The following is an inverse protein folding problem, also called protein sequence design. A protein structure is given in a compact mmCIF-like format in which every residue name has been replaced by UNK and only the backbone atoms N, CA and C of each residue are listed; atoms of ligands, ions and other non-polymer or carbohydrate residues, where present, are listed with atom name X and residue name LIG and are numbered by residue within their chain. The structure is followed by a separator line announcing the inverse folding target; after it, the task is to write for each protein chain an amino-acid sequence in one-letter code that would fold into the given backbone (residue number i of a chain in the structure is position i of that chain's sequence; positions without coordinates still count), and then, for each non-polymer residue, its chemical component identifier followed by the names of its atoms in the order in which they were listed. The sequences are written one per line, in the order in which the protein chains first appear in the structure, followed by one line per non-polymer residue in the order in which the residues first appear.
data_IF_940808698492
#
_entry.id   IF_940808698492
#
_cell.length_a   1.000
_cell.length_b   1.000
_cell.length_c   1.000
_cell.angle_alpha   90.00
_cell.angle_beta   90.00
_cell.angle_gamma   90.00
#
_symmetry.space_group_name_H-M   'P 1'
#
loop_
_entity.id
_entity.type
_entity.pdbx_description
1 polymer ?
#
# COMPACT_ATOMS: atom_id res chain seq x y z
N UNK A 1 -5.64 -36.21 12.52
CA UNK A 1 -6.78 -36.44 10.67
C UNK A 1 -5.83 -37.27 9.78
N UNK A 2 -5.70 -38.51 9.20
CA UNK A 2 -4.41 -39.37 9.16
C UNK A 2 -4.58 -38.49 7.76
N UNK A 3 -3.58 -37.80 7.19
CA UNK A 3 -3.04 -37.37 5.25
C UNK A 3 -3.60 -38.36 4.45
N UNK A 4 -3.82 -38.41 3.48
CA UNK A 4 -4.16 -39.20 1.86
C UNK A 4 -2.52 -39.95 2.05
N UNK A 5 -1.50 -39.51 2.27
CA UNK A 5 0.20 -40.12 2.47
C UNK A 5 -0.11 -41.16 3.79
N UNK A 6 -1.03 -40.99 4.36
CA UNK A 6 -0.66 -41.45 5.57
C UNK A 6 -2.08 -43.08 5.30
N UNK A 7 -2.88 -42.75 4.69
CA UNK A 7 -3.83 -43.86 4.11
C UNK A 7 -2.86 -44.38 2.65
N UNK A 8 -2.64 -43.78 1.84
CA UNK A 8 -1.66 -44.31 0.69
C UNK A 8 -0.68 -45.43 1.41
N UNK A 9 0.15 -44.86 2.62
CA UNK A 9 1.31 -45.83 2.89
C UNK A 9 0.90 -47.24 3.73
N UNK A 10 -0.48 -46.74 4.60
CA UNK A 10 -0.96 -48.16 4.75
C UNK A 10 -1.91 -48.91 4.28
N UNK A 11 -2.53 -48.65 2.85
CA UNK A 11 -2.96 -49.06 2.06
C UNK A 11 -1.73 -50.15 1.45
N UNK A 12 -0.76 -49.44 1.13
CA UNK A 12 0.79 -50.44 0.49
C UNK A 12 0.97 -51.18 1.56
N UNK A 13 1.39 -50.94 2.87
CA UNK A 13 1.29 -51.89 3.81
C UNK A 13 0.40 -52.89 3.94
N UNK A 14 -0.97 -52.58 3.67
CA UNK A 14 -1.79 -53.91 4.07
C UNK A 14 -1.89 -54.75 3.14
N UNK A 15 -1.41 -53.95 1.37
CA UNK A 15 -1.70 -55.12 0.14
C UNK A 15 -0.19 -55.69 -0.01
N UNK A 16 0.72 -55.29 0.64
CA UNK A 16 1.91 -55.99 1.59
C UNK A 16 2.02 -56.85 2.05
N UNK A 17 1.23 -56.75 3.59
CA UNK A 17 0.91 -57.62 4.87
C UNK A 17 0.20 -59.00 4.03
N UNK A 18 -1.11 -58.31 3.36
CA UNK A 18 -1.96 -59.27 2.60
C UNK A 18 -1.42 -60.05 1.78
N UNK A 19 -0.38 -59.65 0.84
CA UNK A 19 0.27 -60.75 -0.28
C UNK A 19 1.45 -61.20 0.60
N UNK A 20 2.06 -61.04 1.74
CA UNK A 20 2.82 -61.57 2.27
C UNK A 20 2.10 -62.97 3.38
N UNK A 21 0.48 -62.60 4.10
CA UNK A 21 0.60 -63.28 4.43
C UNK A 21 -0.53 -64.63 3.62
N UNK A 22 -0.85 -64.10 2.56
CA UNK A 22 -1.28 -65.22 1.02
C UNK A 22 -0.02 -65.99 0.79
N UNK A 23 1.11 -65.20 0.53
CA UNK A 23 2.54 -66.10 0.30
C UNK A 23 2.64 -67.45 0.51
N UNK A 24 2.03 -67.91 1.77
CA UNK A 24 2.49 -69.14 2.04
C UNK A 24 2.04 -70.85 1.52
N UNK A 25 1.16 -70.96 0.74
CA UNK A 25 0.61 -71.66 -0.13
C UNK A 25 1.23 -71.87 -1.13
N UNK A 26 1.14 -70.90 -2.26
CA UNK A 26 0.31 -70.66 -3.57
C UNK A 26 1.87 -71.52 -4.76
N UNK A 27 2.76 -70.41 -4.14
CA UNK A 27 3.76 -70.70 -5.21
C UNK A 27 5.29 -71.13 -4.66
N UNK A 28 5.52 -72.75 -4.74
CA UNK A 28 6.67 -73.37 -4.68
C UNK A 28 7.80 -72.77 -5.55
N UNK A 29 7.98 -72.20 -6.07
CA UNK A 29 9.29 -71.69 -7.34
C UNK A 29 9.71 -70.50 -7.22
N UNK A 30 11.35 -70.31 -6.79
CA UNK A 30 11.78 -69.13 -6.54
C UNK A 30 11.47 -67.83 -7.92
N UNK A 31 11.09 -68.59 -8.95
CA UNK A 31 10.91 -67.45 -10.05
C UNK A 31 9.52 -66.62 -9.70
N UNK A 32 8.49 -67.38 -9.42
CA UNK A 32 7.68 -66.48 -9.23
C UNK A 32 7.46 -65.52 -7.79
N UNK A 33 8.43 -65.96 -6.66
CA UNK A 33 8.58 -64.98 -5.88
C UNK A 33 9.58 -63.94 -6.48
N UNK A 34 10.56 -63.88 -7.27
CA UNK A 34 11.15 -62.94 -7.48
C UNK A 34 10.49 -61.77 -8.67
N UNK A 35 9.45 -62.76 -9.19
CA UNK A 35 8.24 -61.65 -9.96
C UNK A 35 7.59 -60.70 -9.53
N UNK A 36 6.54 -61.56 -8.75
CA UNK A 36 5.94 -60.84 -7.49
C UNK A 36 6.66 -60.07 -6.39
N UNK A 37 7.94 -60.01 -5.93
CA UNK A 37 8.48 -59.34 -5.26
C UNK A 37 8.92 -57.76 -6.38
N UNK A 38 9.43 -57.91 -7.61
CA UNK A 38 9.75 -56.88 -8.48
C UNK A 38 8.35 -56.51 -8.68
N UNK A 39 7.40 -56.93 -9.00
CA UNK A 39 5.83 -56.41 -9.38
C UNK A 39 5.75 -55.76 -8.40
N UNK A 40 5.72 -55.90 -6.82
CA UNK A 40 5.22 -55.26 -5.88
C UNK A 40 6.05 -53.84 -5.85
N UNK A 41 7.91 -53.96 -5.86
CA UNK A 41 8.50 -52.87 -6.28
C UNK A 41 8.26 -52.06 -6.63
N UNK A 42 8.10 -51.94 -8.10
CA UNK A 42 7.82 -51.12 -9.15
C UNK A 42 6.32 -50.76 -8.86
N UNK A 43 5.52 -51.68 -8.53
CA UNK A 43 4.13 -50.53 -8.15
C UNK A 43 4.01 -50.05 -7.28
N UNK A 44 4.87 -50.02 -5.71
CA UNK A 44 5.40 -48.87 -4.84
C UNK A 44 5.54 -47.84 -5.54
N UNK A 45 6.79 -48.00 -5.87
CA UNK A 45 7.11 -46.86 -6.59
C UNK A 45 6.83 -46.25 -7.65
N UNK A 46 5.40 -46.67 -8.39
CA UNK A 46 4.82 -45.93 -9.13
C UNK A 46 3.52 -45.33 -8.30
N UNK A 47 3.23 -45.87 -7.46
CA UNK A 47 2.31 -45.24 -6.08
C UNK A 47 2.60 -44.24 -5.63
N UNK A 48 4.04 -44.45 -5.22
CA UNK A 48 5.32 -43.24 -4.47
C UNK A 48 4.81 -41.94 -5.43
N UNK A 49 5.07 -42.21 -6.56
CA UNK A 49 5.57 -40.88 -7.83
C UNK A 49 4.17 -40.30 -8.22
N UNK A 50 3.37 -41.37 -8.27
CA UNK A 50 1.51 -40.91 -8.16
C UNK A 50 0.99 -39.79 -7.15
N UNK A 51 1.41 -40.32 -6.36
CA UNK A 51 0.93 -39.65 -4.49
C UNK A 51 1.58 -38.41 -4.78
N UNK A 52 3.03 -38.25 -4.62
CA UNK A 52 3.64 -36.97 -4.83
C UNK A 52 3.05 -36.17 -5.75
N UNK A 53 2.90 -36.36 -7.33
CA UNK A 53 2.33 -35.89 -8.16
C UNK A 53 0.67 -35.28 -7.26
N UNK A 54 -0.03 -36.23 -7.33
CA UNK A 54 -1.26 -35.58 -6.96
C UNK A 54 -1.52 -34.64 -5.50
N UNK A 55 -0.34 -34.61 -4.34
CA UNK A 55 0.08 -33.91 -3.65
C UNK A 55 0.75 -32.72 -4.02
N UNK A 56 1.58 -32.60 -5.03
CA UNK A 56 1.70 -31.23 -5.32
C UNK A 56 1.06 -30.68 -6.27
N UNK A 57 0.01 -31.20 -7.33
CA UNK A 57 -0.98 -30.79 -7.45
C UNK A 57 -2.06 -30.61 -6.61
N UNK A 58 -2.29 -30.66 -5.58
CA UNK A 58 -3.10 -30.05 -4.76
C UNK A 58 -2.39 -29.00 -3.52
N UNK A 59 -1.65 -29.02 -3.63
CA UNK A 59 -0.98 -28.04 -2.91
C UNK A 59 -0.80 -26.94 -3.72
N UNK A 60 -0.71 -26.80 -5.43
CA UNK A 60 -0.73 -25.71 -6.10
C UNK A 60 -2.02 -25.16 -6.44
N UNK A 61 -3.14 -26.16 -6.12
CA UNK A 61 -4.38 -25.70 -6.29
C UNK A 61 -5.21 -24.86 -5.24
N UNK A 62 -4.51 -25.41 -3.85
CA UNK A 62 -4.59 -24.42 -2.73
C UNK A 62 -3.57 -23.47 -2.95
N UNK A 63 -3.09 -23.07 -3.10
CA UNK A 63 -2.04 -22.01 -3.55
C UNK A 63 -2.88 -20.86 -3.98
N UNK A 64 -3.06 -21.55 -5.46
CA UNK A 64 -3.35 -20.86 -6.64
C UNK A 64 -5.34 -20.07 -6.15
N UNK A 65 -6.05 -20.94 -4.75
CA UNK A 65 -6.96 -20.25 -4.37
C UNK A 65 -6.96 -19.05 -3.64
N UNK A 66 -5.58 -19.01 -2.03
CA UNK A 66 -5.37 -18.53 -1.61
C UNK A 66 -4.81 -16.95 -2.62
N UNK A 67 -3.85 -17.41 -3.46
CA UNK A 67 -4.04 -16.06 -4.45
C UNK A 67 -4.77 -15.43 -4.73
N UNK A 68 -6.19 -16.21 -5.14
CA UNK A 68 -7.22 -15.39 -5.86
C UNK A 68 -7.97 -14.66 -4.94
N UNK A 69 -8.01 -15.32 -3.40
CA UNK A 69 -8.88 -14.68 -2.27
C UNK A 69 -8.13 -13.01 -1.92
N UNK A 70 -6.56 -13.31 -1.94
CA UNK A 70 -5.66 -12.19 -1.88
C UNK A 70 -6.18 -11.37 -2.86
N UNK A 71 -6.27 -11.52 -4.20
CA UNK A 71 -6.06 -10.98 -5.34
C UNK A 71 -7.58 -9.91 -5.16
N UNK A 72 -8.81 -10.65 -4.95
CA UNK A 72 -9.92 -10.03 -4.58
C UNK A 72 -9.56 -9.46 -3.73
N UNK A 73 -9.31 -9.58 -1.89
CA UNK A 73 -9.44 -8.82 -1.24
C UNK A 73 -8.49 -7.55 -1.29
N UNK A 74 -7.28 -7.60 -1.83
CA UNK A 74 -6.80 -6.34 -2.44
C UNK A 74 -7.32 -5.75 -3.37
N UNK A 75 -8.62 -6.27 -4.57
CA UNK A 75 -8.69 -5.21 -5.36
C UNK A 75 -9.94 -4.72 -4.80
N UNK A 76 -10.53 -5.20 -3.93
CA UNK A 76 -11.89 -4.24 -3.06
C UNK A 76 -11.29 -3.18 -2.36
N UNK A 77 -10.07 -3.95 -1.65
CA UNK A 77 -9.63 -2.57 -0.60
C UNK A 77 -9.22 -0.93 -1.69
N UNK A 78 -8.46 -1.14 -2.80
CA UNK A 78 -8.19 -0.30 -3.47
C UNK A 78 -9.57 0.53 -4.50
N UNK A 79 -10.19 -0.18 -5.10
CA UNK A 79 -11.71 -0.19 -5.23
C UNK A 79 -12.63 0.56 -4.59
N UNK A 80 -12.93 0.21 -3.76
CA UNK A 80 -14.29 0.49 -2.71
C UNK A 80 -13.34 1.18 -1.38
N UNK A 81 -12.05 0.92 -1.38
CA UNK A 81 -11.96 1.51 -0.41
C UNK A 81 -10.69 3.33 -0.35
N UNK A 82 -9.91 3.10 -1.18
CA UNK A 82 -9.04 3.82 -1.34
C UNK A 82 -9.53 5.06 -2.35
N UNK A 83 -10.05 4.22 -3.59
CA UNK A 83 -10.27 5.45 -4.73
C UNK A 83 -11.36 5.89 -4.42
N UNK A 84 -12.41 5.62 -3.27
CA UNK A 84 -13.38 7.00 -3.12
C UNK A 84 -13.13 8.11 -2.42
N UNK A 85 -12.48 7.27 -1.27
CA UNK A 85 -11.70 8.54 -0.53
C UNK A 85 -10.75 9.37 -1.52
N UNK A 86 -9.76 8.81 -2.65
CA UNK A 86 -8.87 10.03 -2.98
C UNK A 86 -9.94 10.86 -3.84
N UNK A 87 -11.10 10.64 -4.53
CA UNK A 87 -12.26 10.97 -5.41
C UNK A 87 -12.52 12.16 -4.48
N UNK A 88 -13.26 11.75 -2.85
CA UNK A 88 -13.41 12.76 -2.01
C UNK A 88 -12.71 14.12 -1.63
N UNK A 89 -11.38 13.93 -1.55
CA UNK A 89 -10.69 14.28 -1.02
C UNK A 89 -10.44 15.09 -2.21
N UNK A 90 -10.09 14.85 -3.86
CA UNK A 90 -10.08 15.88 -5.07
C UNK A 90 -10.92 16.61 -5.45
N UNK A 91 -12.23 16.08 -5.09
CA UNK A 91 -13.58 16.88 -5.35
C UNK A 91 -13.37 18.34 -4.35
N UNK A 92 -12.65 18.28 -3.55
CA UNK A 92 -12.50 19.55 -2.78
C UNK A 92 -11.56 20.40 -3.06
N UNK A 93 -10.02 19.86 -4.48
CA UNK A 93 -9.62 20.72 -4.88
C UNK A 93 -9.95 22.28 -4.92
N UNK A 94 -11.02 22.47 -5.69
CA UNK A 94 -11.49 23.79 -5.99
C UNK A 94 -11.93 24.52 -4.89
N UNK A 95 -12.66 24.09 -4.24
CA UNK A 95 -13.01 24.94 -2.82
C UNK A 95 -12.06 25.31 -1.96
N UNK A 96 -11.28 24.21 -1.63
CA UNK A 96 -9.80 24.62 -1.15
C UNK A 96 -8.97 25.48 -1.81
N UNK A 97 -8.44 25.17 -2.56
CA UNK A 97 -7.54 26.82 -3.39
C UNK A 97 -8.35 27.90 -3.25
N UNK A 98 -9.67 27.75 -3.74
CA UNK A 98 -10.09 29.32 -3.81
C UNK A 98 -10.39 29.79 -2.62
N UNK A 99 -11.01 29.09 -1.22
CA UNK A 99 -10.80 29.65 -0.25
C UNK A 99 -9.09 30.13 0.82
N UNK A 100 -8.35 29.25 0.44
CA UNK A 100 -6.92 29.83 0.76
C UNK A 100 -6.46 30.74 0.27
N UNK A 101 -7.09 30.94 -1.21
CA UNK A 101 -6.78 32.61 -1.73
C UNK A 101 -7.58 33.91 -1.11
N UNK A 102 -8.83 32.99 -0.71
CA UNK A 102 -9.93 34.37 -0.12
C UNK A 102 -9.23 34.99 1.26
N UNK A 103 -8.80 33.58 2.06
CA UNK A 103 -8.20 34.11 3.58
C UNK A 103 -7.87 32.49 4.16
N UNK A 104 -6.21 32.78 4.24
CA UNK A 104 -5.36 31.48 4.46
C UNK A 104 -5.94 30.67 5.85
N UNK A 105 -6.77 31.67 6.96
CA UNK A 105 -7.14 31.37 8.09
C UNK A 105 -8.40 30.03 8.34
N UNK A 106 -8.88 30.22 6.86
CA UNK A 106 -10.46 29.27 6.91
C UNK A 106 -9.48 27.84 5.62
N UNK A 107 -10.14 26.51 6.97
CA UNK A 107 -9.99 25.65 6.13
C UNK A 107 -10.91 24.51 6.40
N UNK A 108 -11.98 24.51 5.59
CA UNK A 108 -12.99 23.49 6.44
C UNK A 108 -12.26 21.98 6.82
N UNK A 109 -11.55 21.62 7.71
CA UNK A 109 -11.09 20.72 8.23
C UNK A 109 -12.38 19.67 9.19
N UNK A 110 -12.77 19.05 8.04
CA UNK A 110 -13.31 17.30 8.43
C UNK A 110 -12.04 16.69 8.21
N UNK A 111 -11.25 16.65 8.96
CA UNK A 111 -9.81 15.78 9.48
C UNK A 111 -10.35 14.47 8.26
N UNK A 112 -9.75 14.48 7.20
CA UNK A 112 -9.84 13.46 6.24
C UNK A 112 -9.45 11.72 7.44
N UNK A 113 -10.70 10.95 7.14
CA UNK A 113 -10.14 9.81 7.88
C UNK A 113 -9.55 8.51 6.63
N UNK A 114 -7.84 9.12 7.10
CA UNK A 114 -6.80 8.31 5.99
C UNK A 114 -7.00 6.78 6.95
N UNK A 115 -7.32 5.88 6.76
CA UNK A 115 -7.84 4.36 6.82
C UNK A 115 -6.62 4.00 6.15
N UNK A 116 -5.80 4.76 5.26
CA UNK A 116 -5.19 4.13 4.11
C UNK A 116 -4.24 2.76 4.68
N UNK A 117 -3.20 3.17 6.00
CA UNK A 117 -2.02 2.90 5.78
C UNK A 117 -2.28 1.49 7.18
N UNK A 118 -3.56 1.39 7.49
CA UNK A 118 -3.78 0.23 8.51
C UNK A 118 -4.57 -0.63 7.87
N UNK A 119 -4.98 -0.88 7.09
CA UNK A 119 -5.95 -1.56 6.91
C UNK A 119 -4.95 -2.52 5.56
N UNK A 120 -4.13 -1.83 4.28
CA UNK A 120 -3.43 -1.65 3.10
C UNK A 120 -2.31 -3.09 3.95
N UNK A 121 -1.78 -2.31 5.28
CA UNK A 121 -0.24 -3.29 5.43
C UNK A 121 -0.83 -4.55 6.12
N UNK A 122 -2.10 -4.62 6.75
CA UNK A 122 -2.78 -5.81 7.19
C UNK A 122 -2.94 -6.77 6.61
N UNK A 123 -3.35 -6.68 4.73
CA UNK A 123 -3.10 -7.54 3.81
C UNK A 123 -1.71 -8.11 3.30
N UNK A 124 -1.04 -7.18 3.87
CA UNK A 124 0.47 -7.29 3.03
C UNK A 124 1.67 -8.46 4.09
N UNK A 125 0.80 -9.76 3.32
CA UNK A 125 1.99 -11.19 3.55
C UNK A 125 2.95 -10.80 2.15
N UNK A 126 4.24 -9.87 2.05
CA UNK A 126 4.74 -9.94 1.36
C UNK A 126 5.22 -10.95 0.30
N UNK A 127 5.21 -11.81 1.05
CA UNK A 127 5.30 -13.60 -0.13
C UNK A 127 4.38 -13.70 -1.26
N UNK A 128 3.29 -13.57 -0.29
CA UNK A 128 2.10 -13.61 -1.27
C UNK A 128 1.42 -12.60 -2.05
N UNK A 129 2.21 -11.22 -1.83
CA UNK A 129 2.39 -10.48 -2.66
C UNK A 129 2.91 -10.13 -3.96
N UNK A 130 4.35 -10.58 -3.65
CA UNK A 130 5.08 -11.18 -4.88
C UNK A 130 4.54 -12.03 -5.64
N UNK A 131 3.72 -12.90 -4.76
CA UNK A 131 3.22 -13.95 -6.04
C UNK A 131 2.73 -13.54 -6.91
N UNK A 132 1.44 -13.23 -6.08
CA UNK A 132 0.73 -12.75 -7.04
C UNK A 132 1.00 -11.93 -8.24
N UNK A 133 1.77 -10.73 -7.26
CA UNK A 133 2.75 -10.25 -9.14
C UNK A 133 3.23 -10.83 -9.73
N UNK A 134 4.21 -11.70 -9.96
CA UNK A 134 4.79 -12.66 -10.06
C UNK A 134 3.79 -13.38 -11.31
N UNK A 135 2.69 -13.70 -10.92
CA UNK A 135 1.86 -14.93 -11.85
C UNK A 135 0.98 -13.53 -12.25
N UNK A 136 0.86 -12.67 -12.41
CA UNK A 136 -0.04 -11.73 -13.05
C UNK A 136 0.79 -10.77 -13.59
N UNK A 137 2.03 -11.11 -13.86
CA UNK A 137 3.22 -10.33 -15.00
C UNK A 137 3.60 -8.61 -14.33
N UNK A 138 2.75 -8.24 -13.05
CA UNK A 138 2.29 -6.81 -12.69
C UNK A 138 3.94 -6.39 -12.12
N UNK A 139 4.31 -5.39 -12.69
CA UNK A 139 5.51 -4.37 -11.94
C UNK A 139 5.32 -4.58 -10.37
N UNK A 140 5.63 -4.97 -9.50
CA UNK A 140 5.77 -4.68 -7.75
C UNK A 140 6.15 -2.98 -7.62
N UNK A 141 7.52 -2.49 -8.26
CA UNK A 141 7.43 -0.99 -8.40
C UNK A 141 6.13 -0.13 -8.01
N UNK A 142 5.00 -0.39 -9.14
CA UNK A 142 3.92 0.23 -8.33
C UNK A 142 3.07 -0.07 -7.56
N UNK A 143 3.19 -1.17 -6.55
CA UNK A 143 2.86 -0.80 -5.49
C UNK A 143 3.80 -0.16 -4.49
N UNK A 144 5.21 0.00 -4.58
CA UNK A 144 5.70 0.39 -3.84
C UNK A 144 5.23 1.97 -3.45
N UNK A 145 5.36 2.64 -4.87
CA UNK A 145 5.22 4.10 -5.67
C UNK A 145 3.58 4.21 -4.75
N UNK A 146 2.35 3.57 -5.09
CA UNK A 146 1.63 3.52 -4.35
C UNK A 146 1.23 3.90 -2.67
N UNK A 147 2.40 2.82 -2.04
CA UNK A 147 2.26 2.81 -0.42
C UNK A 147 3.12 4.62 -0.14
N UNK A 148 4.26 4.86 -0.95
CA UNK A 148 5.19 5.85 -0.38
C UNK A 148 4.28 7.31 -0.60
N UNK A 149 3.04 7.33 -1.60
CA UNK A 149 2.63 8.49 -1.84
C UNK A 149 1.22 8.25 -1.43
N UNK A 150 1.14 7.35 -0.85
CA UNK A 150 -0.39 7.55 0.50
C UNK A 150 0.12 7.59 2.03
N UNK A 151 1.34 7.62 1.79
CA UNK A 151 2.41 7.91 3.27
C UNK A 151 2.35 9.41 3.20
N UNK A 152 2.58 9.88 1.81
CA UNK A 152 3.05 11.07 1.85
C UNK A 152 1.28 11.76 2.21
N UNK A 153 0.68 11.69 1.49
CA UNK A 153 -0.35 12.22 1.32
C UNK A 153 -1.13 12.05 3.36
N UNK A 154 -0.53 11.02 3.50
CA UNK A 154 -0.96 10.95 5.37
C UNK A 154 -0.67 12.15 6.14
N UNK A 155 0.59 12.54 6.00
CA UNK A 155 1.60 13.12 6.68
C UNK A 155 1.65 14.25 6.09
N UNK A 156 1.14 14.78 5.21
CA UNK A 156 0.97 16.63 4.44
C UNK A 156 -0.95 16.84 3.89
N UNK A 157 -1.75 16.10 5.32
CA UNK A 157 -3.12 16.89 4.77
C UNK A 157 -3.19 17.68 4.46
N UNK A 158 -4.17 19.11 3.58
CA UNK A 158 -4.27 19.97 3.41
C UNK A 158 -4.39 21.25 4.89
N UNK A 159 -4.63 20.71 5.92
CA UNK A 159 -4.64 21.15 7.39
C UNK A 159 -3.33 21.25 8.07
N UNK A 160 -2.57 20.23 7.83
CA UNK A 160 -1.11 20.29 7.68
C UNK A 160 -0.49 21.02 7.55
N UNK A 161 -0.33 21.30 5.87
CA UNK A 161 0.33 22.13 5.33
C UNK A 161 -0.13 23.99 5.37
N UNK A 162 -1.77 23.78 5.40
CA UNK A 162 -1.94 25.34 5.83
C UNK A 162 -1.91 25.83 7.58
N UNK A 163 -1.41 24.48 8.36
CA UNK A 163 -1.23 24.76 9.78
C UNK A 163 0.49 25.19 9.64
N UNK A 164 1.12 25.00 8.85
CA UNK A 164 2.43 25.26 8.68
C UNK A 164 2.99 26.61 8.45
N UNK A 165 2.12 27.04 7.28
CA UNK A 165 1.91 28.19 6.64
C UNK A 165 1.44 29.40 7.22
N UNK A 166 0.23 28.81 8.26
CA UNK A 166 -0.26 30.14 9.21
C UNK A 166 0.52 30.75 10.43
N UNK A 167 1.47 29.60 11.04
CA UNK A 167 2.26 29.77 12.13
C UNK A 167 3.13 30.91 11.64
N UNK A 168 4.19 30.72 10.61
CA UNK A 168 5.06 31.46 10.05
C UNK A 168 4.07 32.50 9.92
N UNK A 169 3.24 32.85 8.87
CA UNK A 169 2.63 34.52 8.48
C UNK A 169 2.14 34.82 9.66
N UNK A 170 1.98 34.45 10.94
CA UNK A 170 1.89 35.26 12.22
C UNK A 170 2.56 35.93 13.10
N UNK A 171 3.79 34.66 13.11
CA UNK A 171 5.05 35.50 13.34
C UNK A 171 5.54 36.22 12.36
N UNK A 172 5.43 36.45 11.63
CA UNK A 172 5.52 37.78 10.41
C UNK A 172 5.03 38.64 10.87
N UNK A 173 4.15 38.36 10.70
CA UNK A 173 2.94 39.92 10.67
C UNK A 173 2.86 40.23 12.37
N UNK A 174 3.27 39.45 13.15
CA UNK A 174 3.40 40.41 15.20
C UNK A 174 4.57 40.92 14.82
N UNK A 175 5.28 40.33 13.91
CA UNK A 175 6.58 41.09 13.78
C UNK A 175 6.71 42.19 13.37
N UNK A 176 6.16 42.32 12.03
CA UNK A 176 5.95 43.06 11.16
C UNK A 176 4.90 44.43 11.90
N UNK A 177 3.94 44.35 12.33
CA UNK A 177 3.00 45.45 13.66
C UNK A 177 3.67 45.82 14.69
N UNK A 178 4.70 44.85 15.05
CA UNK A 178 5.70 45.47 15.88
C UNK A 178 6.61 46.45 15.59
N UNK A 179 7.33 46.06 14.59
CA UNK A 179 8.37 47.33 13.69
C UNK A 179 7.45 48.66 13.67
N UNK A 180 6.41 48.32 12.82
CA UNK A 180 5.36 49.49 12.72
C UNK A 180 5.11 50.49 13.74
N UNK A 181 4.21 49.94 14.99
CA UNK A 181 4.08 50.75 16.55
C UNK A 181 5.77 51.57 16.07
N UNK A 182 6.89 51.00 16.70
CA UNK A 182 8.40 51.89 16.85
C UNK A 182 8.19 53.09 15.67
N UNK A 183 7.85 52.40 14.01
CA UNK A 183 8.10 53.79 13.33
C UNK A 183 6.93 54.93 13.46
N UNK A 184 5.77 54.61 13.73
CA UNK A 184 4.96 55.57 14.64
C UNK A 184 5.62 56.28 15.10
N UNK A 185 6.19 56.28 16.09
CA UNK A 185 6.87 56.60 17.52
C UNK A 185 7.98 57.61 17.01
N UNK A 186 8.67 56.98 16.44
CA UNK A 186 10.09 57.70 15.49
C UNK A 186 9.51 58.75 14.88
N UNK A 187 8.32 58.91 13.61
CA UNK A 187 7.95 59.48 13.54
C UNK A 187 7.28 61.06 13.98
N UNK A 188 6.97 60.80 15.34
CA UNK A 188 6.99 61.78 16.04
C UNK A 188 7.97 62.57 16.69
N UNK A 189 9.53 62.11 16.84
CA UNK A 189 10.46 62.36 16.82
C UNK A 189 11.70 62.74 16.19
N UNK A 190 10.67 62.96 14.95
CA UNK A 190 11.41 63.25 13.60
C UNK A 190 12.99 62.63 13.07
N UNK A 191 13.19 61.47 13.51
CA UNK A 191 14.12 60.64 13.57
C UNK A 191 14.52 60.08 11.62
N UNK A 192 15.09 60.58 10.87
CA UNK A 192 14.73 60.03 9.17
C UNK A 192 15.52 58.62 9.49
N UNK A 193 16.42 58.64 9.84
CA UNK A 193 17.62 57.45 9.66
C UNK A 193 16.53 55.84 9.98
N UNK A 194 15.96 56.51 11.12
CA UNK A 194 15.09 55.35 11.59
C UNK A 194 14.04 54.93 10.55
N UNK A 195 13.20 55.87 9.96
CA UNK A 195 11.97 55.97 9.28
C UNK A 195 12.42 54.96 8.29
N UNK A 196 13.51 55.69 7.32
CA UNK A 196 14.18 54.84 6.23
C UNK A 196 14.22 53.15 6.37
N UNK A 197 15.20 52.98 7.87
CA UNK A 197 15.02 51.17 7.98
C UNK A 197 14.07 50.62 8.49
N UNK A 198 12.92 51.43 8.91
CA UNK A 198 11.87 50.88 9.15
C UNK A 198 10.76 50.23 7.97
N UNK A 199 10.99 51.23 6.80
CA UNK A 199 10.25 50.86 5.81
C UNK A 199 11.21 49.85 4.99
N UNK A 200 12.38 50.00 5.20
CA UNK A 200 12.98 49.13 4.35
C UNK A 200 12.80 47.00 4.91
N UNK A 201 12.67 47.14 6.00
CA UNK A 201 12.32 46.01 7.24
C UNK A 201 10.64 45.45 6.91
N UNK A 202 9.73 46.51 6.47
CA UNK A 202 8.58 46.27 6.25
C UNK A 202 8.48 45.89 4.97
N UNK A 203 8.90 46.27 3.97
CA UNK A 203 8.92 45.79 2.32
C UNK A 203 9.39 44.19 2.55
N UNK A 204 10.63 43.99 3.16
CA UNK A 204 11.37 42.65 3.13
C UNK A 204 10.15 41.60 4.15
N UNK A 205 9.62 42.48 5.09
CA UNK A 205 8.25 41.34 6.20
C UNK A 205 7.48 40.67 4.97
N UNK A 206 6.77 42.07 4.32
CA UNK A 206 5.73 42.11 3.23
C UNK A 206 6.33 41.14 2.03
N UNK A 207 7.39 41.13 1.76
CA UNK A 207 8.03 40.17 0.63
C UNK A 207 8.11 38.59 1.33
N UNK A 208 8.68 38.54 2.23
CA UNK A 208 8.69 37.32 3.18
C UNK A 208 7.46 36.35 3.08
N UNK A 209 6.20 37.14 4.01
CA UNK A 209 4.94 36.84 3.68
C UNK A 209 4.44 36.03 2.33
N UNK A 210 4.40 37.02 1.48
CA UNK A 210 3.97 36.46 0.07
C UNK A 210 4.50 35.89 -0.33
N UNK A 211 6.27 34.99 -0.08
CA UNK A 211 6.69 34.08 -0.65
C UNK A 211 6.18 32.61 0.40
N UNK A 212 6.28 32.95 1.72
CA UNK A 212 5.44 32.03 2.22
C UNK A 212 4.03 31.65 1.76
N UNK A 213 3.34 31.98 1.65
CA UNK A 213 1.82 31.65 1.23
C UNK A 213 1.82 31.06 -0.54
N UNK A 214 2.83 31.74 -1.28
CA UNK A 214 3.44 31.42 -2.48
C UNK A 214 3.66 29.71 -2.43
N UNK A 215 4.82 29.32 -1.42
CA UNK A 215 5.24 27.85 -1.26
C UNK A 215 3.89 27.53 -0.43
N UNK A 216 2.99 27.72 0.29
CA UNK A 216 1.94 26.87 0.85
C UNK A 216 1.00 26.53 -0.25
N UNK A 217 0.97 27.97 -1.14
CA UNK A 217 -0.08 27.50 -2.47
C UNK A 217 0.64 26.12 -3.12
N UNK A 218 1.49 26.15 -3.27
CA UNK A 218 2.78 25.14 -4.38
C UNK A 218 2.36 23.65 -3.73
N UNK A 219 2.83 23.77 -2.27
CA UNK A 219 2.97 22.31 -1.54
C UNK A 219 1.42 21.91 -1.29
N UNK A 220 0.30 22.99 -1.85
CA UNK A 220 -1.49 22.20 -1.82
C UNK A 220 -1.66 21.77 -3.02
N UNK A 221 -0.81 22.65 -3.95
CA UNK A 221 -1.53 22.26 -5.39
C UNK A 221 -0.27 21.31 -5.48
N UNK A 222 0.61 20.69 -4.80
CA UNK A 222 1.55 19.34 -5.09
C UNK A 222 0.86 18.29 -4.41
N UNK A 223 -0.21 18.45 -3.08
CA UNK A 223 -0.80 17.40 -2.65
C UNK A 223 -2.16 17.04 -3.55
N UNK A 224 -2.47 18.01 -4.24
CA UNK A 224 -3.74 17.57 -4.75
C UNK A 224 -3.23 16.72 -6.25
N UNK A 225 -2.13 16.88 -6.94
CA UNK A 225 -1.45 16.31 -7.79
C UNK A 225 -1.53 15.01 -7.45
N UNK A 226 -0.69 14.93 -6.05
CA UNK A 226 -0.22 13.94 -5.67
C UNK A 226 -1.10 12.81 -5.41
N UNK A 227 -2.57 13.02 -5.33
CA UNK A 227 -3.67 12.47 -5.01
C UNK A 227 -4.18 11.94 -6.79
N UNK A 228 -4.08 13.00 -7.77
CA UNK A 228 -4.44 12.29 -8.90
C UNK A 228 -3.42 11.52 -9.47
N UNK A 229 -2.45 12.08 -9.53
CA UNK A 229 -1.20 10.39 -9.82
C UNK A 229 -1.43 9.41 -9.03
N UNK A 230 -1.72 9.36 -7.64
CA UNK A 230 -1.84 7.77 -7.04
C UNK A 230 -3.10 7.38 -7.59
N UNK A 231 -4.48 8.15 -7.86
CA UNK A 231 -5.69 7.23 -8.10
C UNK A 231 -5.00 6.82 -9.62
N UNK A 232 -4.25 7.43 -10.62
CA UNK A 232 -4.30 6.83 -11.66
C UNK A 232 -3.03 5.69 -11.49
N UNK A 233 -2.08 5.38 -10.76
CA UNK A 233 -1.11 4.29 -10.19
C UNK A 233 -2.11 3.42 -10.10
N UNK A 234 -2.81 3.61 -9.05
CA UNK A 234 -3.94 2.46 -8.48
C UNK A 234 -5.05 1.47 -9.74
N UNK A 235 -5.61 2.51 -10.52
CA UNK A 235 -6.20 2.55 -11.74
C UNK A 235 -6.00 1.63 -12.74
N UNK A 236 -4.39 1.80 -13.06
CA UNK A 236 -3.27 1.13 -13.88
C UNK A 236 -3.19 -0.53 -13.07
N UNK A 237 -2.67 -0.22 -11.63
CA UNK A 237 -2.86 -1.58 -11.58
C UNK A 237 -3.75 -2.60 -11.10
N UNK A 238 -5.33 -1.93 -10.55
CA UNK A 238 -6.00 -3.02 -11.10
C UNK A 238 -6.35 -3.54 -12.34
N UNK A 239 -6.21 -2.52 -13.59
CA UNK A 239 -6.31 -3.33 -14.68
C UNK A 239 -4.98 -4.31 -14.81
N UNK A 240 -3.90 -4.31 -14.00
CA UNK A 240 -3.22 -5.09 -14.68
C UNK A 240 -3.16 -6.49 -13.61
N UNK A 241 -3.94 -6.49 -12.16
CA UNK A 241 -4.23 -7.91 -11.56
C UNK A 241 -5.34 -8.27 -12.21
N UNK A 242 -6.17 -7.38 -13.22
CA UNK A 242 -7.20 -8.20 -13.49
C UNK A 242 -7.03 -8.72 -15.10
N UNK A 243 -6.01 -8.45 -15.42
CA UNK A 243 -5.64 -9.45 -16.61
C UNK A 243 -5.26 -10.71 -17.04
N UNK A 244 -5.70 -11.03 -17.37
CA UNK A 244 -5.92 -12.97 -17.48
C UNK A 244 -4.99 -13.46 -18.17
#
# INVERSE_FOLDING_TARGET
MLTNTDKAVNITALIFITFLIGYKPMFKEILGDIIGGALAVVGGIIAARYALIITKKKEKEEEKQILTDIQISFTNILEKLIIPELNLIQNLKTESLEQFEKNIYFIPSKDFFLVLNRDFMSFFDLNLVQKLFIQKKTDIYKLYDIITRLDYLKDNTPTHIVSLCKDDVETLTIYSNNAFSKLKESKKENDLINIEKFTHDREYIDNQIESKNNKCLNDLTSFFDTIEDTKSLIEELLVDLNKQ
#
